data_IF_470242096204
#
_entry.id   IF_470242096204
#
_cell.length_a   1.000
_cell.length_b   1.000
_cell.length_c   1.000
_cell.angle_alpha   90.00
_cell.angle_beta   90.00
_cell.angle_gamma   90.00
#
_symmetry.space_group_name_H-M   'P 1'
#
loop_
_entity.id
_entity.type
_entity.pdbx_description
1 polymer ?
#
# COMPACT_ATOMS: atom_id res chain seq x y z
N UNK A 1 -37.62 -31.45 6.37
CA UNK A 1 -37.83 -29.77 5.96
C UNK A 1 -36.09 -29.46 6.35
N UNK A 2 -35.18 -29.21 5.77
CA UNK A 2 -34.22 -28.33 6.05
C UNK A 2 -33.82 -27.63 4.76
N UNK A 3 -33.47 -26.50 5.54
CA UNK A 3 -33.46 -24.82 5.33
C UNK A 3 -31.79 -24.79 5.07
N UNK A 4 -31.28 -25.33 3.78
CA UNK A 4 -30.08 -25.37 3.60
C UNK A 4 -30.11 -23.32 3.27
N UNK A 5 -29.46 -22.63 3.83
CA UNK A 5 -29.36 -20.68 4.01
C UNK A 5 -27.91 -21.06 2.63
N UNK A 6 -28.33 -20.82 1.71
CA UNK A 6 -26.75 -20.34 1.34
C UNK A 6 -25.84 -19.21 1.81
N UNK A 7 -24.37 -19.64 1.10
CA UNK A 7 -23.66 -18.87 2.25
C UNK A 7 -23.98 -17.04 1.50
N UNK A 8 -23.99 -16.68 2.27
CA UNK A 8 -24.01 -14.76 1.41
C UNK A 8 -22.69 -14.58 1.74
N UNK A 9 -22.52 -14.87 0.54
CA UNK A 9 -21.15 -14.02 -0.38
C UNK A 9 -21.02 -12.71 -0.45
N UNK A 10 -21.51 -11.92 0.06
CA UNK A 10 -21.04 -10.29 0.07
C UNK A 10 -20.27 -9.48 -0.51
N UNK A 11 -20.51 -9.96 -2.12
CA UNK A 11 -19.38 -9.18 -2.77
C UNK A 11 -19.42 -7.62 -2.33
N UNK A 12 -18.17 -7.04 -1.66
CA UNK A 12 -17.99 -5.53 -1.12
C UNK A 12 -18.73 -4.65 -2.32
N UNK A 13 -19.63 -4.01 -2.33
CA UNK A 13 -19.89 -3.23 -2.71
C UNK A 13 -18.89 -1.99 -3.62
N UNK A 14 -18.98 -2.08 -5.12
CA UNK A 14 -18.17 -1.62 -6.17
C UNK A 14 -17.13 -0.20 -5.62
N UNK A 15 -18.27 0.74 -5.30
CA UNK A 15 -18.07 1.67 -4.48
C UNK A 15 -17.06 1.66 -3.54
N UNK A 16 -16.39 0.59 -2.90
CA UNK A 16 -15.99 0.77 -1.85
C UNK A 16 -14.04 0.82 -2.47
N UNK A 17 -14.51 -0.31 -3.57
CA UNK A 17 -12.77 -0.20 -4.21
C UNK A 17 -12.60 1.05 -4.90
N UNK A 18 -14.15 1.69 -5.49
CA UNK A 18 -13.73 3.26 -6.26
C UNK A 18 -12.95 3.95 -5.30
N UNK A 19 -13.74 4.21 -4.55
CA UNK A 19 -13.24 5.05 -3.21
C UNK A 19 -11.74 4.87 -2.76
N UNK A 20 -11.29 3.72 -2.85
CA UNK A 20 -10.01 3.12 -2.55
C UNK A 20 -8.94 4.00 -3.62
N UNK A 21 -9.23 4.03 -4.95
CA UNK A 21 -8.61 4.49 -5.84
C UNK A 21 -7.98 5.81 -5.82
N UNK A 22 -8.47 7.11 -5.61
CA UNK A 22 -7.98 7.99 -5.38
C UNK A 22 -6.91 7.60 -4.04
N UNK A 23 -7.65 7.21 -3.24
CA UNK A 23 -6.38 7.09 -1.58
C UNK A 23 -5.00 6.10 -2.29
N UNK A 24 -4.81 5.50 -3.28
CA UNK A 24 -3.77 5.08 -3.77
C UNK A 24 -2.81 5.97 -2.97
N UNK A 25 -2.30 7.14 -4.07
CA UNK A 25 -1.92 8.26 -4.71
C UNK A 25 -1.13 9.20 -3.35
N UNK A 26 -2.17 9.22 -2.04
CA UNK A 26 -1.62 9.59 -1.42
C UNK A 26 -0.76 8.65 -0.46
N UNK A 27 -1.36 7.17 -0.11
CA UNK A 27 -0.66 6.28 0.25
C UNK A 27 0.94 6.44 0.35
N UNK A 28 0.83 6.26 -1.37
CA UNK A 28 2.33 5.78 -1.58
C UNK A 28 3.40 7.18 -1.70
N UNK A 29 3.14 8.41 -1.77
CA UNK A 29 3.54 9.47 -1.19
C UNK A 29 3.83 9.48 0.09
N UNK A 30 2.79 9.51 1.23
CA UNK A 30 3.48 8.78 2.61
C UNK A 30 4.08 8.04 2.82
N UNK A 31 3.87 6.66 2.05
CA UNK A 31 5.22 5.87 2.41
C UNK A 31 6.85 6.37 1.78
N UNK A 32 6.58 6.69 0.36
CA UNK A 32 7.83 7.80 0.10
C UNK A 32 8.69 8.26 1.25
N UNK A 33 7.43 9.17 1.71
CA UNK A 33 7.92 10.50 2.64
C UNK A 33 8.77 10.25 3.84
N UNK A 34 7.46 9.00 4.17
CA UNK A 34 7.86 8.52 5.75
C UNK A 34 9.75 7.49 5.50
N UNK A 35 10.05 6.83 4.11
CA UNK A 35 10.80 6.45 4.32
C UNK A 35 12.07 7.24 3.72
N UNK A 36 11.89 8.94 3.58
CA UNK A 36 13.12 9.54 3.50
C UNK A 36 13.32 10.36 4.60
N UNK A 37 12.15 10.14 5.52
CA UNK A 37 12.31 10.91 6.86
C UNK A 37 13.11 9.66 7.22
N UNK A 38 13.18 8.55 7.18
CA UNK A 38 13.64 7.30 7.94
C UNK A 38 15.57 7.55 7.16
N UNK A 39 15.36 7.92 6.47
CA UNK A 39 16.99 7.95 5.95
C UNK A 39 17.55 8.98 6.75
N UNK A 40 17.01 10.47 6.83
CA UNK A 40 17.28 11.53 7.49
C UNK A 40 17.73 11.17 9.09
N UNK A 41 16.68 10.06 9.54
CA UNK A 41 16.86 9.78 11.04
C UNK A 41 18.08 8.47 11.24
N UNK A 42 18.76 8.43 10.32
CA UNK A 42 18.98 6.87 10.64
C UNK A 42 20.42 7.44 11.38
N UNK A 43 20.95 8.49 11.17
CA UNK A 43 22.56 8.68 11.82
C UNK A 43 22.17 9.95 12.71
N UNK A 44 20.92 10.14 13.38
CA UNK A 44 20.74 10.73 14.43
C UNK A 44 20.18 9.55 15.75
N UNK A 45 19.78 8.78 15.53
CA UNK A 45 19.40 7.85 16.33
C UNK A 45 20.15 7.63 17.50
N UNK A 46 21.63 7.35 17.43
CA UNK A 46 22.44 6.69 18.41
C UNK A 46 22.34 7.96 19.34
N UNK A 47 22.23 9.31 18.83
CA UNK A 47 22.31 10.30 19.80
C UNK A 47 21.23 10.33 20.84
N UNK A 48 19.65 10.28 19.90
CA UNK A 48 18.75 10.48 20.13
C UNK A 48 18.19 9.26 21.55
N UNK A 49 18.99 8.43 21.21
CA UNK A 49 18.64 6.79 22.34
C UNK A 49 19.67 7.30 23.82
N UNK A 50 20.43 8.25 23.61
CA UNK A 50 21.43 8.61 24.48
C UNK A 50 20.59 9.61 25.27
N UNK A 51 19.78 10.27 24.91
CA UNK A 51 18.65 11.17 25.56
C UNK A 51 17.81 11.38 25.91
N UNK A 52 17.03 10.59 25.31
CA UNK A 52 15.45 10.05 25.41
C UNK A 52 14.97 9.02 25.59
N UNK A 53 15.92 7.82 26.14
CA UNK A 53 15.22 6.61 26.38
C UNK A 53 15.57 5.53 25.03
N UNK A 54 16.64 5.00 24.46
CA UNK A 54 16.93 3.84 23.65
C UNK A 54 15.76 3.14 23.23
N UNK A 55 15.15 2.65 24.03
CA UNK A 55 14.05 1.43 23.62
C UNK A 55 12.74 2.40 22.80
N UNK A 56 12.51 3.76 22.96
CA UNK A 56 10.94 4.16 22.76
C UNK A 56 11.53 4.87 20.92
N UNK A 57 13.26 5.02 20.93
CA UNK A 57 13.60 5.47 20.34
C UNK A 57 13.61 4.65 18.99
N UNK A 58 14.32 3.30 19.31
CA UNK A 58 14.21 1.80 17.97
C UNK A 58 13.14 1.92 18.02
N UNK A 59 11.83 1.27 18.71
CA UNK A 59 10.51 1.08 18.59
C UNK A 59 9.88 1.69 17.95
N UNK A 60 9.83 3.26 18.20
CA UNK A 60 9.35 4.24 16.99
C UNK A 60 9.73 3.78 15.45
N UNK A 61 11.37 3.99 15.46
CA UNK A 61 12.09 3.48 13.98
C UNK A 61 11.40 2.36 13.67
N UNK A 62 11.51 1.26 14.41
CA UNK A 62 10.99 -0.09 13.90
C UNK A 62 9.47 0.18 13.16
N UNK A 63 8.09 0.55 14.41
CA UNK A 63 7.26 0.77 13.67
C UNK A 63 6.60 1.68 12.49
N UNK A 64 8.06 2.75 12.78
CA UNK A 64 7.75 4.00 10.83
C UNK A 64 8.51 3.45 9.85
N UNK A 65 9.33 2.29 10.04
CA UNK A 65 9.81 1.25 9.28
C UNK A 65 9.21 0.04 8.54
N UNK A 66 8.48 -0.09 9.26
CA UNK A 66 7.40 -1.37 9.19
C UNK A 66 5.90 -1.04 8.38
N UNK A 67 5.75 0.40 8.57
CA UNK A 67 4.36 1.29 8.03
C UNK A 67 4.98 1.83 6.39
N UNK A 68 6.10 2.30 6.46
CA UNK A 68 7.15 2.38 5.32
C UNK A 68 6.89 1.72 4.13
N UNK A 69 7.71 0.20 4.63
CA UNK A 69 7.43 -0.83 3.35
C UNK A 69 5.80 -1.51 3.71
N UNK A 70 5.18 -1.22 4.20
CA UNK A 70 3.72 -1.61 3.73
C UNK A 70 3.06 -0.80 2.72
N UNK A 71 3.03 0.66 2.86
CA UNK A 71 2.92 1.43 2.17
C UNK A 71 3.66 1.15 0.54
N UNK A 72 5.01 1.32 0.70
CA UNK A 72 5.81 0.88 -0.61
C UNK A 72 5.56 -0.68 -0.94
N UNK A 73 5.35 -1.30 -0.63
CA UNK A 73 4.52 -2.67 -1.43
C UNK A 73 3.10 -2.38 -1.97
N UNK A 74 2.10 -1.89 -1.16
CA UNK A 74 0.50 -1.72 -1.41
C UNK A 74 1.02 -0.62 -3.03
N UNK A 75 1.78 0.44 -2.83
CA UNK A 75 1.97 1.23 -4.01
C UNK A 75 2.38 0.59 -5.32
N UNK A 76 3.06 -0.23 -5.03
CA UNK A 76 3.64 -1.45 -6.32
C UNK A 76 2.50 -2.16 -6.52
N UNK A 77 1.80 -2.70 -5.69
CA UNK A 77 0.81 -3.78 -6.01
C UNK A 77 -0.35 -2.88 -7.13
N UNK A 78 -0.85 -1.63 -6.56
CA UNK A 78 -1.86 -0.95 -7.33
C UNK A 78 -0.86 -0.71 -8.46
N UNK A 79 -0.08 -0.17 -8.62
CA UNK A 79 0.93 0.09 -10.04
C UNK A 79 0.42 -0.92 -11.12
N UNK A 80 1.40 -2.19 -10.14
CA UNK A 80 0.98 -3.31 -11.16
C UNK A 80 -0.63 -3.90 -11.49
N UNK A 81 -0.94 -3.66 -10.73
CA UNK A 81 -2.62 -4.06 -11.13
C UNK A 81 -2.98 -2.90 -12.25
N UNK A 82 -2.81 -1.80 -12.05
CA UNK A 82 -3.01 -0.95 -13.51
C UNK A 82 -2.11 -1.22 -14.72
N UNK A 83 -0.88 -1.83 -14.65
CA UNK A 83 -0.34 -2.28 -15.82
C UNK A 83 -0.86 -3.29 -16.68
N UNK A 84 -1.28 -4.09 -15.43
CA UNK A 84 -2.27 -5.51 -15.97
C UNK A 84 -3.37 -4.98 -16.53
N UNK A 85 -4.18 -4.61 -16.37
CA UNK A 85 -5.43 -3.74 -17.11
C UNK A 85 -5.11 -2.87 -18.46
N UNK A 86 -4.21 -2.57 -18.27
CA UNK A 86 -3.88 -1.67 -19.79
C UNK A 86 -3.27 -3.07 -20.54
N UNK A 87 -2.45 -3.85 -20.57
CA UNK A 87 -1.87 -5.03 -20.95
C UNK A 87 -3.15 -5.65 -21.59
N UNK A 88 -4.33 -5.62 -20.55
CA UNK A 88 -5.40 -6.75 -21.33
C UNK A 88 -5.97 -5.77 -22.48
N UNK A 89 -6.35 -4.46 -21.99
CA UNK A 89 -6.72 -3.62 -22.89
C UNK A 89 -6.33 -3.70 -24.54
N UNK A 90 -5.48 -3.41 -24.16
CA UNK A 90 -4.31 -4.06 -25.23
C UNK A 90 -4.19 -4.80 -26.38
N UNK A 91 -4.78 -6.50 -25.53
CA UNK A 91 -4.71 -7.62 -26.16
C UNK A 91 -5.92 -7.61 -26.83
N UNK A 92 -6.98 -7.11 -25.69
CA UNK A 92 -8.31 -7.02 -26.56
C UNK A 92 -9.06 -6.01 -27.43
N UNK A 93 -8.02 -5.21 -28.22
CA UNK A 93 -7.85 -4.43 -29.00
C UNK A 93 -7.62 -5.38 -30.23
N UNK A 94 -8.52 -6.14 -30.90
CA UNK A 94 -8.00 -6.98 -31.99
C UNK A 94 -7.77 -6.25 -33.19
N UNK A 95 -6.60 -6.85 -33.59
CA UNK A 95 -5.47 -6.41 -34.83
C UNK A 95 -6.75 -5.70 -35.90
N UNK A 96 -6.53 -4.69 -36.31
CA UNK A 96 -7.67 -3.87 -37.62
C UNK A 96 -6.91 -4.69 -38.29
N UNK A 97 -7.62 -5.30 -39.00
CA UNK A 97 -7.53 -6.16 -40.57
C UNK A 97 -7.36 -4.61 -41.97
N UNK A 98 -6.30 -4.23 -42.00
CA UNK A 98 -6.06 -3.15 -43.24
C UNK A 98 -6.90 -3.50 -44.28
#
# INVERSE_FOLDING_TARGET
MTIERPPLRVAPPPELGAAAGPLGTPAAALGLLLLVAAMIALPQLPVWAREYDGVLVYLAFVLHTVLAGALFWWGIDTAAAHRARLSRARRAAPESPR
#
